data_IF_115571386808
#
_entry.id   IF_115571386808
#
_cell.length_a   1.000
_cell.length_b   1.000
_cell.length_c   1.000
_cell.angle_alpha   90.00
_cell.angle_beta   90.00
_cell.angle_gamma   90.00
#
_symmetry.space_group_name_H-M   'P 1'
#
loop_
_entity.id
_entity.type
_entity.pdbx_description
1 polymer ?
#
# COMPACT_ATOMS: atom_id res chain seq x y z
N UNK A 1 26.36 45.80 26.96
CA UNK A 1 27.63 46.24 26.16
C UNK A 1 27.20 45.38 25.14
N UNK A 2 27.81 45.98 23.54
CA UNK A 2 27.56 45.60 22.77
C UNK A 2 26.11 45.35 21.84
N UNK A 3 25.68 46.56 21.34
CA UNK A 3 25.19 46.79 19.80
C UNK A 3 25.07 45.95 18.67
N UNK A 4 23.53 45.98 18.18
CA UNK A 4 22.91 45.10 17.02
C UNK A 4 24.17 45.81 15.91
N UNK A 5 24.27 45.45 15.04
CA UNK A 5 24.52 45.82 13.31
C UNK A 5 23.16 45.12 12.65
N UNK A 6 23.18 46.97 12.34
CA UNK A 6 21.93 46.45 11.03
C UNK A 6 22.69 47.08 9.59
N UNK A 7 22.55 46.29 8.88
CA UNK A 7 23.03 46.28 7.59
C UNK A 7 21.68 46.92 6.24
N UNK A 8 22.32 48.19 6.18
CA UNK A 8 21.31 48.94 4.93
C UNK A 8 21.70 48.01 3.81
N UNK A 9 20.60 48.00 3.30
CA UNK A 9 20.82 47.88 1.63
C UNK A 9 20.68 48.49 0.51
N UNK A 10 21.40 49.07 -0.18
CA UNK A 10 21.44 49.78 -0.87
C UNK A 10 20.67 49.76 -2.04
N UNK A 11 18.92 50.28 -2.23
CA UNK A 11 18.37 50.23 -3.21
C UNK A 11 18.85 51.31 -4.85
N UNK A 12 19.56 50.61 -5.80
CA UNK A 12 19.89 51.05 -6.62
C UNK A 12 18.85 51.33 -8.04
N UNK A 13 18.42 52.53 -7.77
CA UNK A 13 16.88 52.93 -8.62
C UNK A 13 17.81 53.09 -10.20
N UNK A 14 17.70 51.82 -11.18
CA UNK A 14 18.05 51.83 -12.56
C UNK A 14 16.85 52.59 -13.06
N UNK A 15 17.05 53.55 -13.43
CA UNK A 15 15.99 54.42 -14.40
C UNK A 15 16.30 53.94 -15.65
N UNK A 16 14.41 52.90 -16.06
CA UNK A 16 14.48 52.47 -17.28
C UNK A 16 13.81 53.58 -17.94
N UNK A 17 14.54 54.53 -19.28
CA UNK A 17 14.15 55.54 -20.08
C UNK A 17 13.02 54.07 -21.28
N UNK A 18 11.89 54.74 -21.09
CA UNK A 18 10.37 54.00 -21.88
C UNK A 18 10.92 54.38 -23.49
N UNK A 19 11.29 53.80 -23.88
CA UNK A 19 10.92 53.62 -25.62
C UNK A 19 9.62 53.42 -25.38
N UNK A 20 9.12 53.99 -26.62
CA UNK A 20 7.45 53.83 -26.84
C UNK A 20 7.52 53.50 -28.04
N UNK A 21 7.36 51.66 -27.68
CA UNK A 21 7.17 51.17 -28.93
C UNK A 21 5.78 51.08 -29.92
N UNK A 22 5.89 52.02 -30.79
CA UNK A 22 5.05 51.60 -31.73
C UNK A 22 3.57 50.20 -32.19
N UNK A 23 2.59 51.00 -31.62
CA UNK A 23 1.25 49.54 -31.36
C UNK A 23 1.12 48.57 -32.97
N UNK A 24 2.50 47.85 -32.82
CA UNK A 24 1.65 46.42 -34.19
C UNK A 24 0.82 45.79 -32.98
N UNK A 25 -0.54 46.15 -33.19
CA UNK A 25 -1.35 44.87 -32.71
C UNK A 25 -1.35 43.50 -33.06
N UNK A 26 -0.37 42.91 -32.59
CA UNK A 26 -0.47 41.38 -31.71
C UNK A 26 -1.80 41.12 -31.33
N UNK A 27 -2.81 40.50 -31.73
CA UNK A 27 -4.17 39.43 -30.73
C UNK A 27 -3.08 38.89 -29.59
N UNK A 28 -3.67 39.67 -28.67
CA UNK A 28 -3.44 38.58 -27.10
C UNK A 28 -3.24 37.44 -27.82
N UNK A 29 -2.03 36.44 -27.11
CA UNK A 29 -2.33 35.13 -27.15
C UNK A 29 -3.62 34.57 -26.51
N UNK A 30 -4.56 33.98 -27.49
CA UNK A 30 -5.86 33.29 -26.72
C UNK A 30 -5.56 32.82 -25.18
N UNK A 31 -6.47 32.90 -24.28
CA UNK A 31 -6.12 32.28 -22.75
C UNK A 31 -6.01 30.84 -22.64
N UNK A 32 -5.00 30.46 -22.17
CA UNK A 32 -4.41 29.39 -21.84
C UNK A 32 -6.05 28.29 -21.61
N UNK A 33 -5.97 26.81 -22.07
CA UNK A 33 -7.32 26.15 -21.49
C UNK A 33 -6.87 25.72 -20.48
N UNK A 34 -8.14 25.71 -19.28
CA UNK A 34 -7.86 25.67 -17.97
C UNK A 34 -7.62 23.52 -17.62
N UNK A 35 -6.44 23.88 -16.53
CA UNK A 35 -7.01 21.91 -16.50
C UNK A 35 -7.52 21.32 -16.34
N UNK A 36 -7.62 19.95 -16.87
CA UNK A 36 -8.77 18.98 -16.37
C UNK A 36 -8.70 19.03 -15.07
N UNK A 37 -9.81 18.36 -14.27
CA UNK A 37 -10.23 17.79 -13.14
C UNK A 37 -9.18 16.28 -12.70
N UNK A 38 -8.71 16.21 -12.03
CA UNK A 38 -8.22 14.72 -11.33
C UNK A 38 -9.17 14.32 -10.84
N UNK A 39 -8.94 13.05 -11.46
CA UNK A 39 -9.71 11.82 -10.82
C UNK A 39 -9.36 10.85 -10.30
N UNK A 40 -9.81 10.10 -9.52
CA UNK A 40 -10.14 9.18 -8.70
C UNK A 40 -8.97 7.94 -8.76
N UNK A 41 -9.80 7.39 -10.08
CA UNK A 41 -9.09 6.06 -10.86
C UNK A 41 -7.50 6.36 -11.39
N UNK A 42 -7.26 8.02 -11.97
CA UNK A 42 -6.57 8.30 -12.24
C UNK A 42 -5.01 8.23 -11.39
N UNK A 43 -5.50 9.10 -10.02
CA UNK A 43 -4.61 9.17 -8.49
C UNK A 43 -4.58 7.53 -8.80
N UNK A 44 -5.33 6.97 -8.36
CA UNK A 44 -4.99 5.52 -8.37
C UNK A 44 -4.08 5.16 -8.90
N UNK A 45 -4.19 5.15 -10.19
CA UNK A 45 -3.26 4.34 -11.42
C UNK A 45 -1.88 4.89 -11.08
N UNK A 46 -1.56 6.31 -10.85
CA UNK A 46 -0.38 7.09 -10.53
C UNK A 46 0.29 6.32 -9.66
N UNK A 47 -0.27 6.27 -8.37
CA UNK A 47 0.12 5.88 -7.45
C UNK A 47 0.53 4.75 -7.15
N UNK A 48 0.11 3.26 -8.03
CA UNK A 48 0.65 2.32 -8.28
C UNK A 48 1.98 2.02 -8.81
N UNK A 49 1.51 2.86 -10.58
CA UNK A 49 2.71 2.95 -11.32
C UNK A 49 3.76 3.57 -10.53
N UNK A 50 4.09 4.59 -9.62
CA UNK A 50 5.11 5.44 -9.33
C UNK A 50 5.71 4.71 -8.19
N UNK A 51 4.51 3.89 -7.73
CA UNK A 51 5.15 3.01 -6.57
C UNK A 51 6.23 1.41 -7.19
N UNK A 52 5.91 0.87 -8.10
CA UNK A 52 6.63 -0.14 -9.15
C UNK A 52 7.85 0.76 -9.93
N UNK A 53 7.72 1.79 -10.39
CA UNK A 53 8.91 2.11 -10.98
C UNK A 53 9.24 2.77 -9.53
N UNK A 54 9.25 3.12 -8.72
CA UNK A 54 10.18 2.83 -7.46
C UNK A 54 11.00 1.61 -7.21
N UNK A 55 9.85 0.93 -6.94
CA UNK A 55 10.68 -0.80 -6.60
C UNK A 55 11.52 -1.21 -7.71
N UNK A 56 11.18 -1.02 -9.05
CA UNK A 56 12.28 -1.03 -10.32
C UNK A 56 13.36 -0.77 -10.19
N UNK A 57 13.23 0.59 -10.03
CA UNK A 57 14.74 2.15 -9.74
C UNK A 57 15.39 1.54 -8.51
N UNK A 58 14.91 0.64 -7.19
CA UNK A 58 15.54 -0.69 -6.31
C UNK A 58 15.95 -1.25 -6.86
N UNK A 59 15.83 -2.31 -7.48
CA UNK A 59 16.33 -3.74 -7.92
C UNK A 59 17.65 -3.32 -8.86
N UNK A 60 17.85 -1.44 -9.28
CA UNK A 60 19.38 -1.61 -10.09
C UNK A 60 20.10 -1.22 -8.24
N UNK A 61 19.88 -1.27 -7.05
CA UNK A 61 20.55 -0.65 -6.18
C UNK A 61 20.97 -2.14 -5.41
N UNK A 62 22.31 -2.90 -4.74
CA UNK A 62 21.91 -3.71 -4.22
C UNK A 62 23.67 -4.77 -4.26
N UNK A 63 23.96 -4.38 -5.57
CA UNK A 63 25.30 -4.94 -6.22
C UNK A 63 26.53 -4.54 -5.51
N UNK A 64 26.23 -3.20 -4.95
CA UNK A 64 27.13 -2.23 -4.37
C UNK A 64 27.62 -3.03 -2.82
N UNK A 65 26.66 -3.40 -2.49
CA UNK A 65 27.69 -4.15 -1.27
C UNK A 65 27.34 -5.98 -1.55
N UNK A 66 27.33 -6.17 -2.25
CA UNK A 66 28.09 -7.17 -2.74
C UNK A 66 29.22 -7.42 -3.50
N UNK A 67 29.91 -5.94 -3.93
CA UNK A 67 30.61 -5.68 -4.73
C UNK A 67 31.96 -5.32 -3.18
N UNK A 68 31.05 -4.71 -2.60
CA UNK A 68 32.43 -4.51 -1.51
C UNK A 68 32.66 -5.36 -0.26
N UNK A 69 31.63 -6.39 0.05
CA UNK A 69 31.65 -7.77 0.87
C UNK A 69 33.19 -8.71 -0.31
N UNK A 70 32.89 -8.22 -1.68
CA UNK A 70 33.78 -9.12 -2.79
C UNK A 70 35.55 -8.22 -2.58
N UNK A 71 35.59 -6.88 -2.26
CA UNK A 71 36.88 -6.20 -2.40
C UNK A 71 37.69 -6.37 -0.71
N UNK A 72 36.66 -6.81 0.50
CA UNK A 72 37.22 -6.55 1.73
C UNK A 72 37.62 -8.25 1.74
N UNK A 73 38.64 -8.86 2.12
CA UNK A 73 39.50 -9.70 2.31
C UNK A 73 38.72 -10.43 3.52
N UNK A 74 38.44 -9.57 4.66
CA UNK A 74 37.94 -9.95 6.20
C UNK A 74 36.67 -10.64 5.64
N UNK A 75 35.99 -10.08 4.70
CA UNK A 75 34.32 -10.61 4.62
C UNK A 75 34.63 -11.43 4.04
N UNK A 76 35.18 -12.68 3.12
CA UNK A 76 35.33 -13.22 2.37
C UNK A 76 34.18 -15.04 2.78
N UNK A 77 34.07 -15.00 3.91
CA UNK A 77 33.05 -15.82 4.01
C UNK A 77 31.59 -15.80 3.94
N UNK A 78 31.40 -14.15 4.08
CA UNK A 78 30.08 -13.90 3.67
C UNK A 78 29.66 -13.45 2.22
N UNK A 79 30.66 -13.87 1.11
CA UNK A 79 30.37 -13.18 0.31
C UNK A 79 28.90 -14.13 -0.77
N UNK A 80 29.31 -15.70 -0.52
CA UNK A 80 28.48 -16.64 -1.18
C UNK A 80 26.72 -15.86 -0.69
N UNK A 81 26.67 -15.34 1.17
CA UNK A 81 25.78 -14.91 1.04
C UNK A 81 25.15 -13.51 0.98
N UNK A 82 25.83 -12.77 0.68
CA UNK A 82 25.77 -11.19 -0.08
C UNK A 82 24.92 -11.51 -1.65
N UNK A 83 25.67 -12.65 -2.26
CA UNK A 83 25.17 -12.76 -3.34
C UNK A 83 23.87 -13.31 -3.84
N UNK A 84 23.54 -14.76 -3.22
CA UNK A 84 22.48 -15.28 -3.01
C UNK A 84 21.51 -14.33 -2.19
N UNK A 85 21.55 -13.32 -1.65
CA UNK A 85 20.80 -12.59 -0.76
C UNK A 85 20.77 -11.68 -1.84
N UNK A 86 21.12 -11.18 -2.35
CA UNK A 86 21.18 -9.84 -4.12
C UNK A 86 20.30 -10.71 -4.95
N UNK A 87 20.46 -11.61 -5.22
CA UNK A 87 20.08 -12.44 -6.30
C UNK A 87 18.40 -12.70 -5.80
N UNK A 88 18.07 -13.67 -4.62
CA UNK A 88 17.06 -13.69 -3.92
C UNK A 88 16.18 -12.41 -4.17
N UNK A 89 16.32 -11.37 -3.71
CA UNK A 89 15.84 -9.90 -3.70
C UNK A 89 15.50 -9.58 -4.73
N UNK A 90 15.98 -9.49 -5.34
CA UNK A 90 16.10 -9.08 -7.37
C UNK A 90 15.02 -9.84 -8.33
N UNK A 91 15.43 -11.00 -7.47
CA UNK A 91 14.31 -12.02 -8.50
C UNK A 91 12.99 -12.09 -7.73
N UNK A 92 12.78 -11.83 -6.66
CA UNK A 92 11.61 -11.87 -5.91
C UNK A 92 10.64 -10.59 -6.05
N UNK A 93 11.75 -9.31 -5.75
CA UNK A 93 11.09 -8.11 -5.67
C UNK A 93 10.77 -7.58 -7.88
N UNK A 94 11.74 -8.34 -8.58
CA UNK A 94 11.03 -8.12 -10.29
C UNK A 94 9.43 -8.75 -10.32
N UNK A 95 9.45 -9.93 -9.65
CA UNK A 95 8.51 -10.60 -9.34
C UNK A 95 7.23 -10.10 -8.63
N UNK A 96 7.52 -9.64 -7.75
CA UNK A 96 6.47 -8.82 -7.07
C UNK A 96 6.12 -7.64 -7.95
N UNK A 97 6.95 -6.92 -8.21
CA UNK A 97 6.49 -5.63 -8.89
C UNK A 97 5.59 -5.87 -10.54
N UNK A 98 5.74 -6.78 -10.54
CA UNK A 98 5.02 -7.34 -12.21
C UNK A 98 3.84 -8.04 -11.79
N UNK A 99 3.79 -8.88 -10.48
CA UNK A 99 2.58 -9.04 -9.68
C UNK A 99 1.56 -7.22 -9.77
N UNK A 100 1.84 -6.46 -9.11
CA UNK A 100 1.70 -4.84 -9.06
C UNK A 100 0.92 -4.52 -10.50
N UNK A 101 1.74 -4.71 -11.47
CA UNK A 101 1.53 -3.82 -12.71
C UNK A 101 0.52 -5.09 -13.64
N UNK A 102 0.26 -6.39 -13.05
CA UNK A 102 -0.83 -6.82 -13.73
C UNK A 102 -1.78 -6.02 -12.72
N UNK A 103 -1.89 -5.94 -11.76
CA UNK A 103 -3.48 -5.64 -10.81
C UNK A 103 -3.47 -3.85 -11.26
N UNK A 104 -2.57 -3.18 -12.03
CA UNK A 104 -3.12 -1.96 -12.41
C UNK A 104 -4.06 -1.89 -14.00
N UNK A 105 -5.09 -1.52 -13.59
CA UNK A 105 -6.00 -1.50 -14.69
C UNK A 105 -5.40 -0.29 -15.74
N UNK A 106 -5.94 -0.21 -17.41
CA UNK A 106 -5.24 0.51 -18.08
C UNK A 106 -5.63 1.88 -17.42
N UNK A 107 -5.09 2.88 -18.11
CA UNK A 107 -5.09 4.62 -17.87
C UNK A 107 -6.13 4.66 -19.04
N UNK A 108 -6.26 4.41 -19.85
CA UNK A 108 -7.18 4.73 -21.00
C UNK A 108 -6.04 5.47 -22.41
N UNK A 109 -4.92 6.49 -21.62
CA UNK A 109 -3.57 6.61 -22.07
C UNK A 109 -3.19 5.47 -22.42
N UNK A 110 -2.70 5.75 -23.69
CA UNK A 110 -1.97 4.87 -25.10
C UNK A 110 -0.78 4.71 -24.71
N UNK A 111 -0.22 6.15 -24.28
CA UNK A 111 1.60 6.28 -23.98
C UNK A 111 1.75 6.14 -22.85
N UNK A 112 0.77 5.73 -21.68
CA UNK A 112 1.18 5.10 -20.06
C UNK A 112 0.95 4.34 -20.36
N UNK A 113 -0.34 3.24 -21.20
CA UNK A 113 -0.48 2.31 -20.82
C UNK A 113 0.83 1.29 -21.31
N UNK A 114 1.11 1.99 -22.72
CA UNK A 114 2.61 1.16 -23.59
C UNK A 114 3.32 1.43 -22.75
N UNK A 115 3.83 2.20 -21.63
CA UNK A 115 5.17 2.38 -20.33
C UNK A 115 4.80 1.38 -19.37
N UNK A 116 3.61 1.02 -19.07
CA UNK A 116 3.42 -0.03 -17.64
C UNK A 116 4.23 -1.41 -18.41
N UNK A 117 3.12 -1.72 -19.75
CA UNK A 117 3.85 -3.06 -20.02
C UNK A 117 5.18 -3.49 -20.97
N UNK A 118 5.91 -2.33 -21.19
CA UNK A 118 6.97 -2.47 -21.09
C UNK A 118 8.04 -2.33 -19.58
N UNK A 119 7.59 -1.79 -19.10
CA UNK A 119 8.06 -2.15 -17.75
C UNK A 119 7.47 -3.60 -17.31
N UNK A 120 7.09 -4.05 -17.45
CA UNK A 120 6.42 -5.60 -17.20
C UNK A 120 7.21 -6.70 -18.14
N UNK A 121 7.38 -6.16 -19.47
CA UNK A 121 8.26 -7.03 -19.87
C UNK A 121 9.78 -6.96 -19.55
N UNK A 122 10.03 -5.83 -19.47
CA UNK A 122 11.43 -5.81 -19.13
C UNK A 122 11.89 -6.41 -17.44
N UNK A 123 10.87 -6.42 -16.90
CA UNK A 123 11.25 -7.00 -15.13
C UNK A 123 10.75 -8.53 -15.95
N UNK A 124 10.26 -9.24 -16.96
CA UNK A 124 9.78 -10.45 -16.95
C UNK A 124 11.44 -11.26 -17.93
N UNK A 125 12.06 -10.27 -18.69
CA UNK A 125 13.45 -10.44 -19.05
C UNK A 125 14.23 -10.46 -18.09
N UNK A 126 14.60 -9.66 -17.14
CA UNK A 126 15.13 -9.59 -15.55
C UNK A 126 14.95 -10.55 -15.17
N UNK A 127 13.83 -11.21 -14.75
CA UNK A 127 13.73 -12.45 -13.71
C UNK A 127 14.09 -13.61 -14.54
N UNK A 128 13.81 -14.05 -15.73
CA UNK A 128 14.91 -14.96 -16.55
C UNK A 128 16.12 -15.23 -16.61
N UNK A 129 16.65 -13.78 -16.06
CA UNK A 129 18.10 -14.06 -16.04
C UNK A 129 18.74 -14.22 -15.14
N UNK A 130 18.03 -14.35 -13.84
CA UNK A 130 18.54 -14.78 -12.28
C UNK A 130 18.36 -15.97 -11.80
N UNK A 131 19.64 -16.62 -11.53
CA UNK A 131 19.66 -17.71 -11.19
C UNK A 131 18.46 -18.63 -10.18
N UNK A 132 18.01 -19.68 -9.87
CA UNK A 132 17.14 -20.29 -8.61
C UNK A 132 18.75 -20.44 -7.64
N UNK A 133 18.46 -20.05 -6.57
CA UNK A 133 19.14 -19.46 -5.28
C UNK A 133 19.90 -20.81 -4.75
N UNK A 134 19.61 -22.24 -5.25
CA UNK A 134 19.66 -23.26 -4.92
C UNK A 134 21.54 -23.76 -5.33
N UNK A 135 22.04 -23.01 -5.65
CA UNK A 135 23.58 -23.79 -6.16
C UNK A 135 24.71 -22.18 -5.54
N UNK A 136 25.52 -22.47 -5.53
CA UNK A 136 26.72 -21.46 -5.13
C UNK A 136 27.01 -20.74 -6.47
N UNK A 137 26.33 -19.45 -6.59
CA UNK A 137 26.47 -18.31 -7.36
C UNK A 137 27.79 -17.75 -7.98
N UNK A 138 28.43 -17.90 -8.98
CA UNK A 138 29.47 -16.89 -9.24
C UNK A 138 29.27 -15.49 -8.98
N UNK A 139 30.15 -14.93 -8.55
CA UNK A 139 30.16 -13.23 -8.11
C UNK A 139 29.95 -12.54 -9.68
N UNK A 140 30.46 -13.52 -10.67
CA UNK A 140 30.28 -13.12 -12.03
C UNK A 140 28.92 -13.13 -12.46
N UNK A 141 27.78 -13.86 -12.17
CA UNK A 141 26.59 -14.13 -12.34
C UNK A 141 25.54 -12.87 -11.94
N UNK A 142 25.93 -12.79 -10.43
CA UNK A 142 25.79 -11.55 -9.49
C UNK A 142 25.61 -10.04 -10.40
N UNK A 143 26.96 -9.77 -10.98
CA UNK A 143 27.30 -8.92 -11.78
C UNK A 143 26.59 -8.66 -12.88
N UNK A 144 26.47 -10.02 -13.76
CA UNK A 144 25.25 -9.96 -15.32
C UNK A 144 23.99 -9.57 -15.06
N UNK A 145 23.29 -9.90 -13.70
CA UNK A 145 22.01 -9.41 -13.04
C UNK A 145 21.61 -7.88 -12.56
N UNK A 146 22.61 -7.89 -12.08
CA UNK A 146 23.24 -5.86 -11.48
C UNK A 146 23.23 -5.91 -12.75
N UNK A 147 23.94 -5.75 -13.76
CA UNK A 147 23.78 -5.23 -15.22
C UNK A 147 22.66 -5.19 -16.10
N UNK A 148 21.79 -6.60 -16.21
CA UNK A 148 20.76 -6.28 -16.38
C UNK A 148 19.42 -5.68 -15.92
N UNK A 149 19.73 -5.24 -14.44
CA UNK A 149 18.55 -4.79 -13.78
C UNK A 149 18.86 -3.03 -14.42
N UNK A 150 20.33 -2.53 -14.17
CA UNK A 150 20.89 -1.22 -14.54
C UNK A 150 20.33 -0.97 -16.08
N UNK A 151 20.50 -2.05 -17.11
CA UNK A 151 19.35 -2.01 -18.34
C UNK A 151 18.60 -1.94 -18.42
N UNK A 152 17.24 -2.23 -16.86
CA UNK A 152 15.77 -2.25 -16.86
C UNK A 152 15.27 -0.90 -17.82
N UNK A 153 14.84 -0.44 -18.57
CA UNK A 153 13.73 0.69 -18.81
C UNK A 153 12.69 0.15 -19.43
N UNK A 154 11.43 0.79 -19.14
CA UNK A 154 11.68 2.18 -18.95
C UNK A 154 12.03 3.06 -17.69
N UNK A 155 12.07 4.10 -17.64
CA UNK A 155 12.54 4.85 -16.07
C UNK A 155 11.46 5.62 -15.47
N UNK A 156 12.05 6.17 -15.09
CA UNK A 156 10.73 7.18 -14.03
C UNK A 156 10.91 8.24 -15.23
N UNK A 157 11.77 8.71 -15.44
CA UNK A 157 11.54 9.81 -16.58
C UNK A 157 10.58 9.49 -17.76
N UNK A 158 10.83 8.48 -18.39
CA UNK A 158 10.00 7.77 -19.58
C UNK A 158 8.47 7.68 -18.73
N UNK A 159 8.64 7.55 -17.49
CA UNK A 159 6.66 7.91 -17.19
C UNK A 159 6.24 9.17 -17.10
N UNK A 160 7.07 10.36 -16.95
CA UNK A 160 6.57 11.67 -16.94
C UNK A 160 6.90 12.14 -18.29
N UNK A 161 7.57 11.74 -19.30
CA UNK A 161 7.26 11.89 -20.40
C UNK A 161 6.08 11.36 -21.48
N UNK A 162 5.29 9.84 -20.75
CA UNK A 162 4.32 9.41 -21.09
C UNK A 162 2.78 10.20 -20.29
N UNK A 163 3.35 10.56 -19.29
CA UNK A 163 1.94 11.57 -18.26
C UNK A 163 1.47 12.56 -19.26
N UNK A 164 2.64 13.24 -19.20
CA UNK A 164 3.15 14.79 -20.24
C UNK A 164 2.24 15.34 -21.63
N UNK A 165 1.71 14.05 -21.88
CA UNK A 165 0.83 13.66 -23.69
C UNK A 165 -0.42 13.59 -22.99
N UNK A 166 -0.97 13.69 -21.88
CA UNK A 166 -2.41 13.72 -22.08
C UNK A 166 -2.97 14.43 -20.76
N UNK A 167 -3.41 15.56 -20.49
CA UNK A 167 -4.00 16.56 -19.52
C UNK A 167 -4.60 16.10 -18.58
N UNK A 168 -5.63 15.30 -18.76
CA UNK A 168 -5.98 14.69 -17.05
C UNK A 168 -5.26 13.18 -16.92
N UNK A 169 -4.51 12.69 -17.36
CA UNK A 169 -3.73 11.97 -16.74
C UNK A 169 -2.26 13.04 -15.77
N UNK A 170 -1.99 13.42 -16.63
CA UNK A 170 -0.96 14.65 -15.97
C UNK A 170 -1.71 15.65 -14.73
N UNK A 171 -2.60 16.07 -15.00
CA UNK A 171 -2.99 16.24 -13.65
C UNK A 171 -3.66 15.35 -12.40
N UNK A 172 -4.07 14.47 -12.55
CA UNK A 172 -4.50 13.40 -11.65
C UNK A 172 -2.90 12.72 -11.25
N UNK A 173 -1.58 12.82 -12.28
CA UNK A 173 -0.41 12.40 -11.74
C UNK A 173 0.39 13.09 -10.57
N UNK A 174 0.17 14.30 -10.95
CA UNK A 174 0.92 15.41 -10.21
C UNK A 174 0.31 15.52 -8.71
N UNK A 175 -1.40 15.20 -8.38
CA UNK A 175 -1.71 14.99 -7.46
C UNK A 175 -1.54 13.63 -6.58
N UNK A 176 -0.84 12.79 -6.81
CA UNK A 176 -0.95 11.23 -6.43
C UNK A 176 0.67 11.15 -5.43
N UNK A 177 0.51 10.60 -4.63
CA UNK A 177 1.44 10.56 -3.49
C UNK A 177 2.31 9.59 -4.00
N UNK A 178 3.67 9.69 -3.98
CA UNK A 178 4.51 9.26 -3.66
C UNK A 178 4.98 9.44 -5.36
N UNK A 179 4.43 10.28 -6.20
CA UNK A 179 5.22 10.70 -7.55
C UNK A 179 5.32 11.74 -7.46
N UNK A 180 6.78 12.27 -8.27
CA UNK A 180 7.21 13.21 -8.60
C UNK A 180 6.83 14.29 -9.32
N UNK A 181 5.84 15.30 -9.00
CA UNK A 181 5.46 16.16 -9.88
C UNK A 181 5.87 16.46 -11.45
N UNK A 182 5.38 16.17 -12.45
CA UNK A 182 5.75 17.09 -13.57
C UNK A 182 5.34 18.37 -14.05
N UNK A 183 5.45 18.88 -14.89
CA UNK A 183 4.79 19.97 -14.94
C UNK A 183 4.21 20.47 -15.60
N UNK A 184 2.80 21.25 -14.73
CA UNK A 184 1.74 21.56 -15.04
C UNK A 184 1.40 22.50 -16.50
N UNK A 185 0.76 22.75 -16.78
CA UNK A 185 0.28 23.65 -18.31
C UNK A 185 -1.03 24.63 -18.03
N UNK A 186 -0.82 25.92 -17.69
CA UNK A 186 -2.43 26.47 -17.43
C UNK A 186 -2.50 27.05 -16.12
N UNK A 187 -3.81 27.50 -15.86
CA UNK A 187 -4.41 28.16 -14.56
C UNK A 187 -4.92 27.08 -14.01
N UNK A 188 -4.69 26.71 -12.54
CA UNK A 188 -5.34 25.90 -11.74
C UNK A 188 -6.28 26.07 -10.51
N UNK A 189 -7.25 26.08 -10.55
CA UNK A 189 -8.31 26.53 -9.56
C UNK A 189 -7.88 26.31 -7.87
N UNK A 190 -7.75 27.47 -7.24
CA UNK A 190 -7.99 27.39 -5.62
C UNK A 190 -8.12 26.48 -5.21
N UNK A 191 -9.09 25.34 -5.60
CA UNK A 191 -10.11 24.53 -4.69
C UNK A 191 -9.47 23.17 -5.24
N UNK A 192 -8.87 22.93 -6.52
CA UNK A 192 -8.22 22.39 -6.75
C UNK A 192 -7.14 21.11 -6.14
N UNK A 193 -7.12 19.72 -5.95
CA UNK A 193 -6.60 18.88 -4.95
C UNK A 193 -4.86 19.23 -5.34
N UNK A 194 -4.45 19.32 -4.28
CA UNK A 194 -2.72 19.31 -4.05
C UNK A 194 -2.62 18.22 -3.60
N UNK A 195 -0.74 17.86 -4.00
CA UNK A 195 -0.14 16.67 -3.64
C UNK A 195 -0.34 16.57 -1.97
N UNK A 196 0.04 17.67 -1.53
CA UNK A 196 0.04 17.42 -0.33
C UNK A 196 -1.20 17.52 0.56
N UNK A 197 -2.04 17.72 0.49
CA UNK A 197 -3.74 17.05 0.99
C UNK A 197 -4.34 16.21 -0.02
N UNK A 198 -3.57 15.55 -1.13
CA UNK A 198 -4.09 14.32 -1.47
C UNK A 198 -3.35 13.29 -0.33
N UNK A 199 -2.28 13.27 -0.12
CA UNK A 199 -0.83 12.70 0.19
C UNK A 199 -1.90 12.60 1.82
N UNK A 200 -2.33 13.74 2.70
CA UNK A 200 -2.49 14.32 4.28
C UNK A 200 -3.67 13.15 4.05
N UNK A 201 -4.93 13.18 3.01
CA UNK A 201 -6.10 12.80 3.28
C UNK A 201 -6.41 11.27 2.90
N UNK A 202 -4.99 10.74 2.21
CA UNK A 202 -4.79 9.44 2.13
C UNK A 202 -4.39 8.73 3.14
N UNK A 203 -3.61 9.67 3.99
CA UNK A 203 -2.90 8.36 4.35
C UNK A 203 -3.84 8.13 6.44
N UNK A 204 -4.86 9.90 6.17
CA UNK A 204 -5.61 9.89 7.55
C UNK A 204 -6.63 8.64 7.15
N UNK A 205 -7.33 8.56 6.08
CA UNK A 205 -8.31 7.60 5.24
C UNK A 205 -7.52 6.21 5.89
N UNK A 206 -6.35 5.78 5.99
CA UNK A 206 -5.70 4.41 5.71
C UNK A 206 -5.49 4.83 7.54
N UNK A 207 -4.95 5.58 8.07
CA UNK A 207 -4.54 5.54 9.50
C UNK A 207 -6.25 5.30 10.54
N UNK A 208 -7.55 6.00 10.06
CA UNK A 208 -8.87 5.88 10.42
C UNK A 208 -9.48 4.67 10.07
N UNK A 209 -9.21 4.01 9.24
CA UNK A 209 -9.44 1.99 8.91
C UNK A 209 -8.22 1.51 9.77
N UNK A 210 -7.26 2.04 9.60
CA UNK A 210 -6.55 0.33 10.63
C UNK A 210 -6.98 0.78 11.97
N UNK A 211 -7.04 2.20 12.82
CA UNK A 211 -7.03 2.21 14.01
C UNK A 211 -8.97 1.21 14.17
N UNK A 212 -9.99 2.09 13.28
CA UNK A 212 -11.36 1.43 13.24
C UNK A 212 -11.08 0.01 13.29
N UNK A 213 -10.10 -1.03 12.76
CA UNK A 213 -9.86 -2.17 12.52
C UNK A 213 -9.67 -2.90 13.86
N UNK A 214 -7.99 -2.11 14.71
CA UNK A 214 -7.78 -2.52 15.58
C UNK A 214 -8.66 -2.38 17.09
N UNK A 215 -9.55 -1.51 17.00
CA UNK A 215 -10.09 -1.09 17.93
C UNK A 215 -11.63 -2.38 17.90
N UNK A 216 -11.52 -2.74 16.78
CA UNK A 216 -12.88 -3.94 16.38
C UNK A 216 -12.57 -5.48 16.35
N UNK A 217 -11.21 -5.77 16.84
CA UNK A 217 -10.79 -6.45 17.50
C UNK A 217 -11.51 -7.47 18.35
N UNK A 218 -11.63 -8.90 18.10
CA UNK A 218 -12.37 -9.83 19.21
C UNK A 218 -10.97 -10.73 19.04
N UNK A 219 -11.36 -12.11 20.27
CA UNK A 219 -10.30 -12.97 20.40
C UNK A 219 -11.01 -14.33 19.68
N UNK A 220 -12.11 -14.51 19.25
CA UNK A 220 -12.80 -15.10 18.03
C UNK A 220 -12.15 -15.03 16.53
N UNK A 221 -12.02 -13.46 16.30
CA UNK A 221 -11.04 -12.99 14.92
C UNK A 221 -9.98 -13.55 14.79
N UNK A 222 -9.52 -13.77 16.20
CA UNK A 222 -7.75 -14.28 16.75
C UNK A 222 -7.57 -15.44 16.51
N UNK A 223 -8.75 -16.64 17.24
CA UNK A 223 -7.84 -17.72 17.47
C UNK A 223 -9.34 -18.53 16.56
N UNK A 224 -10.05 -17.78 15.95
CA UNK A 224 -11.02 -18.56 15.89
C UNK A 224 -11.54 -19.31 16.77
N UNK A 225 -13.48 -18.88 16.87
CA UNK A 225 -14.08 -19.97 18.37
C UNK A 225 -14.49 -21.33 17.67
N UNK A 226 -14.15 -21.70 16.48
CA UNK A 226 -14.16 -23.25 15.70
C UNK A 226 -12.85 -23.91 16.19
N UNK A 227 -13.32 -24.93 16.99
CA UNK A 227 -12.29 -25.99 17.36
C UNK A 227 -11.15 -26.68 16.26
N UNK A 228 -12.24 -26.63 15.18
CA UNK A 228 -11.23 -27.03 13.69
C UNK A 228 -9.95 -25.74 13.71
N UNK A 229 -9.73 -24.55 14.33
CA UNK A 229 -9.06 -23.92 13.90
C UNK A 229 -8.04 -23.89 14.95
N UNK A 230 -8.10 -24.68 16.23
CA UNK A 230 -7.74 -24.44 17.64
C UNK A 230 -5.89 -24.80 17.43
N UNK A 231 -5.51 -25.76 16.37
CA UNK A 231 -4.18 -25.92 16.45
C UNK A 231 -2.77 -24.83 15.84
N UNK A 232 -3.86 -23.66 15.35
CA UNK A 232 -3.14 -22.17 15.71
C UNK A 232 -3.49 -21.14 15.99
N UNK A 233 -4.19 -21.06 16.85
CA UNK A 233 -4.71 -20.42 17.85
C UNK A 233 -4.01 -19.89 18.55
N UNK A 234 -2.60 -20.53 18.92
CA UNK A 234 -1.11 -20.21 20.29
C UNK A 234 -0.50 -19.08 19.14
N UNK A 235 -0.29 -19.47 18.21
CA UNK A 235 0.14 -18.68 17.30
C UNK A 235 0.07 -17.26 17.00
N UNK A 236 -1.01 -17.35 16.37
CA UNK A 236 -2.09 -16.36 16.38
C UNK A 236 -2.50 -15.79 17.60
N UNK A 237 -2.49 -15.97 18.66
CA UNK A 237 -2.67 -15.42 19.54
C UNK A 237 -0.98 -14.48 20.09
N UNK A 238 -0.24 -15.09 20.11
CA UNK A 238 1.20 -14.78 20.19
C UNK A 238 1.21 -13.29 19.44
N UNK A 239 1.53 -13.64 17.82
CA UNK A 239 1.70 -13.15 16.77
C UNK A 239 0.43 -11.41 16.96
N UNK A 240 -0.91 -11.27 17.33
CA UNK A 240 -1.41 -10.85 17.92
C UNK A 240 -0.61 -9.55 18.79
N UNK A 241 -0.22 -10.25 20.02
CA UNK A 241 -0.03 -9.65 21.45
C UNK A 241 1.34 -8.84 21.14
N UNK A 242 2.34 -9.88 20.46
CA UNK A 242 3.42 -9.42 19.64
C UNK A 242 3.52 -8.43 18.91
N UNK A 243 2.41 -8.09 17.99
CA UNK A 243 2.12 -6.98 17.45
C UNK A 243 1.87 -5.85 17.38
N UNK A 244 0.51 -6.00 18.10
CA UNK A 244 -0.10 -4.86 18.78
C UNK A 244 0.76 -3.07 19.08
N UNK A 245 1.81 -3.40 19.41
CA UNK A 245 2.62 -2.34 19.94
C UNK A 245 2.99 -1.85 18.44
N UNK A 246 3.77 -2.98 17.56
CA UNK A 246 4.51 -1.81 16.35
C UNK A 246 3.21 -1.42 15.72
N UNK A 247 2.03 -2.11 15.36
CA UNK A 247 0.99 -1.59 14.41
C UNK A 247 0.66 -0.35 15.06
N UNK A 248 0.63 0.06 16.28
CA UNK A 248 -0.01 1.73 17.40
C UNK A 248 1.07 2.70 16.91
N UNK A 249 2.57 1.97 16.77
CA UNK A 249 3.73 2.88 16.62
C UNK A 249 3.62 3.00 15.36
N UNK A 250 3.38 2.07 14.20
CA UNK A 250 3.70 2.35 12.62
C UNK A 250 2.33 3.66 12.34
N UNK A 251 1.11 3.42 13.04
CA UNK A 251 0.18 4.35 12.85
C UNK A 251 0.66 5.97 12.87
N UNK A 252 1.14 5.75 14.78
CA UNK A 252 2.18 7.27 15.17
C UNK A 252 3.26 7.37 14.30
N UNK A 253 3.78 6.91 13.80
CA UNK A 253 4.92 7.24 12.96
C UNK A 253 4.46 7.80 11.38
N UNK A 254 3.54 7.15 10.61
CA UNK A 254 2.41 7.69 10.01
C UNK A 254 1.76 8.83 9.92
N UNK A 255 1.76 9.37 11.06
CA UNK A 255 0.21 10.55 11.22
C UNK A 255 1.15 11.44 11.91
N UNK A 256 2.40 11.32 12.27
CA UNK A 256 3.19 12.21 12.88
C UNK A 256 3.80 12.98 12.11
N UNK A 257 4.78 12.68 10.85
CA UNK A 257 5.32 13.71 9.87
C UNK A 257 4.25 14.66 9.12
N UNK A 258 2.76 14.58 9.12
CA UNK A 258 1.59 15.08 8.03
C UNK A 258 1.55 16.61 8.77
N UNK A 259 1.59 17.52 7.74
CA UNK A 259 1.75 18.93 8.28
C UNK A 259 0.13 19.12 8.20
N UNK A 260 0.13 20.45 9.28
CA UNK A 260 -1.46 20.50 9.16
C UNK A 260 -1.97 21.09 7.73
N UNK A 261 -3.43 21.02 7.53
CA UNK A 261 -4.21 21.28 6.42
C UNK A 261 -4.53 22.80 6.71
N UNK A 262 -4.44 23.50 7.40
CA UNK A 262 -5.32 24.89 7.79
C UNK A 262 -6.80 25.10 7.86
N UNK A 263 -7.03 23.46 7.69
CA UNK A 263 -8.76 23.67 7.96
C UNK A 263 -8.60 22.93 9.60
N UNK A 264 -8.92 23.93 10.45
CA UNK A 264 -9.32 23.11 11.90
C UNK A 264 -9.74 21.88 12.44
N UNK A 265 -10.74 21.75 11.63
CA UNK A 265 -11.44 20.45 11.97
C UNK A 265 -11.10 19.17 11.70
N UNK A 266 -10.17 19.18 10.82
CA UNK A 266 -9.66 18.15 9.91
C UNK A 266 -7.79 18.27 10.77
N UNK A 267 -7.58 19.13 10.78
CA UNK A 267 -6.09 18.99 12.17
C UNK A 267 -6.43 18.90 13.47
N UNK A 268 -7.47 19.34 13.83
CA UNK A 268 -8.41 18.99 15.56
C UNK A 268 -8.58 17.10 15.53
N UNK A 269 -9.23 16.50 14.23
CA UNK A 269 -9.20 15.34 14.12
C UNK A 269 -7.95 14.48 13.83
N UNK A 270 -6.53 15.05 12.90
CA UNK A 270 -5.34 14.21 12.99
C UNK A 270 -4.96 14.42 14.34
N UNK A 271 -4.57 15.72 15.30
CA UNK A 271 -4.64 15.44 16.63
C UNK A 271 -4.95 14.97 17.78
N UNK A 272 -6.12 15.21 17.54
CA UNK A 272 -6.77 13.85 18.25
C UNK A 272 -6.49 12.51 18.55
N UNK A 273 -6.63 11.89 16.73
CA UNK A 273 -6.22 10.77 16.41
C UNK A 273 -4.64 10.34 17.02
N UNK A 274 -3.43 11.06 16.93
CA UNK A 274 -2.56 10.72 17.04
C UNK A 274 -2.01 11.08 18.80
N UNK A 275 -2.75 11.89 19.67
CA UNK A 275 -3.03 11.70 21.06
C UNK A 275 -3.30 10.36 21.75
N UNK A 276 -4.98 9.87 20.67
CA UNK A 276 -5.18 8.74 21.20
C UNK A 276 -4.07 7.67 21.57
N UNK A 277 -3.60 7.62 19.88
CA UNK A 277 -2.59 6.56 19.63
C UNK A 277 -1.44 6.51 20.50
N UNK A 278 -0.70 7.69 20.93
CA UNK A 278 0.44 7.73 21.82
C UNK A 278 -0.44 7.61 23.39
N UNK A 279 -1.53 7.36 23.70
CA UNK A 279 -2.16 7.54 25.10
C UNK A 279 -2.45 5.73 25.33
N UNK A 280 -2.22 5.07 24.52
CA UNK A 280 -2.15 3.86 24.34
C UNK A 280 -1.08 2.99 23.88
N UNK A 281 -0.24 3.67 23.54
CA UNK A 281 1.30 2.96 23.56
C UNK A 281 1.79 1.83 24.47
N UNK A 282 1.85 3.22 25.10
CA UNK A 282 2.33 2.68 26.70
C UNK A 282 1.66 1.34 27.20
N UNK A 283 0.50 1.14 27.26
CA UNK A 283 -0.45 0.16 27.71
C UNK A 283 -0.24 -1.25 27.29
N UNK A 284 0.22 -0.89 25.85
CA UNK A 284 0.78 -2.51 25.51
C UNK A 284 2.03 -3.39 25.73
N UNK A 285 2.27 -3.95 25.78
CA UNK A 285 3.28 -5.30 25.58
C UNK A 285 4.17 -5.06 25.17
N UNK A 286 5.27 -4.47 25.29
CA UNK A 286 7.12 -3.73 24.92
C UNK A 286 7.25 -4.63 23.88
N UNK A 287 7.60 -4.57 22.57
CA UNK A 287 8.02 -5.55 22.01
C UNK A 287 9.62 -5.90 21.87
N UNK A 288 10.29 -5.40 23.28
CA UNK A 288 11.50 -5.46 23.62
C UNK A 288 11.87 -6.26 24.74
N UNK A 289 10.22 -6.73 25.34
CA UNK A 289 10.63 -7.32 26.67
C UNK A 289 9.98 -8.80 26.80
N UNK A 290 9.25 -8.99 25.87
CA UNK A 290 8.46 -10.39 25.60
C UNK A 290 9.02 -10.65 24.18
N UNK A 291 9.79 -11.41 24.22
CA UNK A 291 10.37 -12.02 22.92
C UNK A 291 9.16 -12.58 22.05
N UNK A 292 9.00 -13.14 20.58
CA UNK A 292 7.74 -13.73 20.20
C UNK A 292 8.58 -15.48 20.56
N UNK A 293 9.51 -15.35 20.70
CA UNK A 293 9.70 -16.80 21.56
C UNK A 293 9.34 -17.54 22.33
N UNK A 294 8.98 -16.06 23.75
CA UNK A 294 8.29 -16.73 25.39
C UNK A 294 7.18 -16.45 25.12
N UNK A 295 6.32 -16.09 24.12
CA UNK A 295 4.97 -16.24 23.81
C UNK A 295 4.33 -17.61 22.89
N UNK A 296 5.69 -18.27 22.16
CA UNK A 296 5.80 -19.49 21.08
C UNK A 296 5.56 -20.95 22.22
N UNK A 297 6.11 -20.48 23.30
CA UNK A 297 6.09 -22.16 24.41
C UNK A 297 4.61 -21.64 25.30
N UNK A 298 4.22 -20.84 25.33
CA UNK A 298 2.91 -20.44 26.68
C UNK A 298 1.72 -21.19 25.52
N UNK A 299 0.84 -21.93 26.56
CA UNK A 299 -0.73 -22.35 26.69
C UNK A 299 -1.18 -21.34 25.31
N UNK A 300 -2.60 -21.97 24.52
CA UNK A 300 -3.75 -21.13 24.42
C UNK A 300 -4.30 -20.48 25.71
N UNK A 301 -4.52 -20.96 26.33
CA UNK A 301 -5.80 -20.91 27.78
C UNK A 301 -4.37 -19.73 28.77
N UNK A 302 -2.87 -19.62 28.45
CA UNK A 302 -2.24 -18.72 29.12
C UNK A 302 -2.11 -17.40 27.85
N UNK A 303 -2.57 -17.47 26.94
CA UNK A 303 -2.45 -16.38 25.89
C UNK A 303 -3.78 -15.69 25.69
N UNK A 304 -4.58 -16.89 25.63
CA UNK A 304 -5.70 -15.91 25.83
C UNK A 304 -6.41 -14.36 26.81
N UNK A 305 -5.57 -15.15 27.54
CA UNK A 305 -6.39 -13.47 28.68
C UNK A 305 -4.82 -12.39 28.73
N UNK A 306 -4.59 -12.47 28.02
CA UNK A 306 -3.37 -11.91 27.42
C UNK A 306 -3.81 -10.88 26.17
N UNK A 307 -4.01 -11.74 25.58
CA UNK A 307 -4.97 -11.28 24.21
C UNK A 307 -5.82 -10.27 24.31
N UNK A 308 -6.59 -10.76 25.43
CA UNK A 308 -7.96 -9.95 25.77
C UNK A 308 -7.60 -8.63 26.68
N UNK A 309 -6.56 -8.54 27.09
CA UNK A 309 -6.20 -7.25 28.00
C UNK A 309 -5.28 -6.57 26.64
N UNK A 310 -5.04 -6.87 25.62
CA UNK A 310 -4.16 -6.24 24.52
C UNK A 310 -5.50 -5.65 23.88
N UNK A 311 -6.61 -6.61 23.63
CA UNK A 311 -7.80 -5.71 23.03
C UNK A 311 -9.25 -4.95 23.45
N UNK A 312 -8.74 -5.08 24.83
CA UNK A 312 -9.31 -3.98 25.83
C UNK A 312 -8.93 -2.66 25.90
N UNK A 313 -7.10 -2.65 25.69
CA UNK A 313 -6.23 -1.48 25.53
C UNK A 313 -6.50 -0.63 24.16
N UNK A 314 -6.66 -1.42 23.28
CA UNK A 314 -6.66 -1.07 21.86
C UNK A 314 -8.64 -0.39 21.44
N UNK A 315 -8.92 -1.30 22.19
CA UNK A 315 -10.89 -0.78 22.14
C UNK A 315 -10.92 1.02 22.96
N UNK A 316 -9.83 1.46 23.97
CA UNK A 316 -10.02 2.50 24.11
C UNK A 316 -9.73 4.03 23.28
N UNK A 317 -9.19 3.72 22.11
CA UNK A 317 -8.45 4.27 21.22
C UNK A 317 -9.98 5.03 20.94
N UNK A 318 -9.56 6.19 21.05
CA UNK A 318 -11.32 7.27 20.87
C UNK A 318 -10.99 7.94 19.49
N UNK A 319 -11.90 7.59 18.44
CA UNK A 319 -11.82 8.30 17.58
C UNK A 319 -12.50 9.69 17.27
N UNK A 320 -11.68 10.62 17.36
CA UNK A 320 -12.13 12.08 17.05
C UNK A 320 -13.67 12.76 16.73
N UNK A 321 -13.95 13.45 17.36
CA UNK A 321 -15.75 14.36 16.65
C UNK A 321 -15.34 15.38 15.99
N UNK A 322 -15.68 16.13 14.87
CA UNK A 322 -16.71 14.98 14.18
C UNK A 322 -15.81 14.45 13.27
N UNK A 323 -16.43 13.34 12.80
CA UNK A 323 -15.87 12.03 12.07
C UNK A 323 -14.96 13.06 10.54
N UNK A 324 -13.96 12.01 10.43
CA UNK A 324 -12.99 12.17 9.40
C UNK A 324 -13.44 12.87 7.58
N UNK A 325 -14.64 12.34 7.54
CA UNK A 325 -15.13 12.86 6.29
C UNK A 325 -16.05 14.18 6.03
N UNK A 326 -16.91 14.03 7.53
CA UNK A 326 -17.36 15.78 7.84
C UNK A 326 -16.30 16.51 8.12
N UNK A 327 -15.47 16.34 8.65
CA UNK A 327 -14.04 17.35 8.81
C UNK A 327 -13.56 17.88 7.62
N UNK A 328 -13.03 16.57 6.63
CA UNK A 328 -12.93 16.62 5.67
C UNK A 328 -13.41 17.72 4.11
N UNK A 329 -14.68 17.76 4.97
CA UNK A 329 -16.22 18.55 3.88
C UNK A 329 -16.05 19.49 4.15
N UNK A 330 -15.95 20.55 4.94
CA UNK A 330 -15.38 21.47 5.34
C UNK A 330 -14.66 22.89 5.13
N UNK A 331 -13.77 22.41 4.21
CA UNK A 331 -12.89 22.64 2.79
C UNK A 331 -12.94 22.48 1.26
N UNK A 332 -13.33 23.36 0.53
CA UNK A 332 -13.53 22.90 -0.71
C UNK A 332 -12.37 21.76 -1.81
N UNK A 333 -11.36 22.54 -1.02
CA UNK A 333 -10.04 22.08 -1.35
C UNK A 333 -9.66 21.12 -0.99
N UNK A 334 -10.03 20.54 0.55
CA UNK A 334 -9.54 19.58 1.00
C UNK A 334 -10.83 18.24 0.67
N UNK A 335 -11.91 18.50 0.48
CA UNK A 335 -13.17 17.45 0.23
C UNK A 335 -12.96 17.29 -1.40
N UNK A 336 -12.49 18.23 -2.08
CA UNK A 336 -11.58 17.88 -3.52
C UNK A 336 -10.36 16.44 -3.38
N UNK A 337 -9.49 17.14 -2.29
CA UNK A 337 -8.23 16.20 -2.23
C UNK A 337 -8.65 15.08 -1.64
N UNK A 338 -9.51 15.07 -0.44
CA UNK A 338 -9.83 13.65 -0.08
C UNK A 338 -11.17 12.70 -0.96
N UNK A 339 -11.39 13.04 -2.21
CA UNK A 339 -12.05 12.59 -2.77
C UNK A 339 -11.69 11.86 -4.10
N UNK A 340 -10.26 13.06 -4.31
CA UNK A 340 -9.37 11.69 -5.23
C UNK A 340 -8.62 10.97 -4.48
N UNK A 341 -8.19 10.64 -3.43
CA UNK A 341 -7.12 10.45 -1.99
C UNK A 341 -7.47 8.60 -2.42
N UNK A 342 -6.42 7.68 -3.06
CA UNK A 342 -6.78 6.35 -3.08
C UNK A 342 -7.62 5.71 -1.83
N UNK A 343 -6.83 5.85 -0.51
CA UNK A 343 -7.19 5.31 0.41
C UNK A 343 -8.83 5.53 1.13
N UNK A 344 -9.64 6.93 0.64
CA UNK A 344 -10.49 7.57 1.46
C UNK A 344 -11.83 7.12 0.36
N UNK A 345 -13.10 7.37 0.87
CA UNK A 345 -14.63 6.83 0.26
C UNK A 345 -14.88 8.32 -0.56
N UNK A 346 -15.44 8.60 -1.74
CA UNK A 346 -15.53 9.89 -1.53
C UNK A 346 -17.04 10.40 -0.65
N UNK A 347 -16.66 11.30 -0.38
CA UNK A 347 -17.75 12.18 -0.12
C UNK A 347 -19.13 11.71 -1.10
N UNK A 348 -20.33 11.36 0.00
CA UNK A 348 -21.21 11.53 0.01
C UNK A 348 -21.47 10.14 -1.15
N UNK A 349 -20.40 9.64 -1.23
CA UNK A 349 -20.69 7.98 -1.87
C UNK A 349 -21.47 7.08 -1.08
N UNK A 350 -22.11 6.07 -1.82
CA UNK A 350 -22.91 5.01 -0.34
C UNK A 350 -22.09 4.25 0.41
N UNK A 351 -22.31 3.66 1.53
CA UNK A 351 -21.68 2.51 1.84
C UNK A 351 -21.24 1.58 1.24
N UNK A 352 -19.86 1.00 1.25
CA UNK A 352 -19.59 -0.41 0.36
C UNK A 352 -20.39 -1.43 0.84
N UNK A 353 -20.55 -2.21 -0.72
CA UNK A 353 -21.57 -3.26 -0.43
C UNK A 353 -21.26 -4.36 -0.82
N UNK A 354 -20.85 -5.60 -0.53
CA UNK A 354 -19.95 -6.69 -1.02
C UNK A 354 -20.49 -6.65 -2.63
N UNK A 355 -19.94 -6.90 -3.48
CA UNK A 355 -20.29 -7.67 -4.59
C UNK A 355 -20.85 -8.93 -4.87
N UNK A 356 -21.72 -9.02 -5.89
CA UNK A 356 -22.77 -10.37 -5.80
C UNK A 356 -21.66 -11.53 -6.33
N UNK A 357 -21.92 -12.71 -5.52
CA UNK A 357 -20.99 -13.51 -6.07
C UNK A 357 -21.87 -14.65 -7.00
N UNK A 358 -21.00 -14.99 -7.84
CA UNK A 358 -21.83 -15.52 -9.20
C UNK A 358 -22.74 -16.43 -8.92
N UNK A 359 -22.14 -17.51 -8.31
CA UNK A 359 -23.11 -18.60 -7.24
C UNK A 359 -23.73 -18.44 -6.09
N UNK A 360 -23.70 -16.95 -5.68
CA UNK A 360 -24.62 -16.77 -4.60
C UNK A 360 -23.97 -17.37 -3.22
N UNK A 361 -24.80 -17.89 -2.61
CA UNK A 361 -24.07 -18.69 -1.02
C UNK A 361 -24.27 -20.11 -1.39
N UNK A 362 -24.40 -20.57 -2.74
CA UNK A 362 -24.16 -22.42 -3.18
C UNK A 362 -22.95 -22.44 -2.89
N UNK A 363 -22.20 -23.16 -1.85
CA UNK A 363 -21.22 -23.67 -1.98
C UNK A 363 -20.89 -24.71 -2.45
N UNK A 364 -22.02 -25.90 -3.11
CA UNK A 364 -21.87 -26.95 -3.46
C UNK A 364 -21.41 -26.41 -5.37
N UNK A 365 -21.60 -25.07 -5.69
CA UNK A 365 -20.89 -25.09 -7.22
C UNK A 365 -19.77 -24.82 -7.16
N UNK A 366 -18.68 -25.04 -5.99
CA UNK A 366 -17.82 -25.14 -5.96
C UNK A 366 -17.19 -26.95 -6.21
N UNK A 367 -17.79 -27.55 -6.22
CA UNK A 367 -17.66 -28.87 -6.77
C UNK A 367 -17.06 -29.24 -8.03
N UNK A 368 -17.47 -28.76 -9.11
CA UNK A 368 -16.65 -28.26 -10.45
C UNK A 368 -15.53 -27.83 -10.60
N UNK A 369 -14.85 -27.44 -9.01
CA UNK A 369 -13.40 -26.89 -9.21
C UNK A 369 -13.28 -25.38 -10.12
N UNK A 370 -14.47 -24.68 -10.41
CA UNK A 370 -14.85 -23.20 -10.18
C UNK A 370 -16.01 -22.85 -9.97
N UNK A 371 -15.76 -22.17 -8.91
CA UNK A 371 -17.08 -20.90 -8.20
C UNK A 371 -16.91 -19.95 -7.84
N UNK A 372 -17.65 -19.07 -7.75
CA UNK A 372 -17.43 -17.81 -6.88
C UNK A 372 -18.90 -17.54 -5.70
N UNK A 373 -18.56 -17.44 -4.69
CA UNK A 373 -19.13 -17.98 -3.36
C UNK A 373 -18.93 -17.25 -2.65
N UNK A 374 -20.23 -15.75 -1.88
CA UNK A 374 -20.35 -15.24 -0.70
C UNK A 374 -20.52 -16.47 0.71
N UNK A 375 -19.62 -16.22 1.16
CA UNK A 375 -19.37 -16.75 2.79
C UNK A 375 -19.67 -16.02 3.86
N UNK A 376 -20.45 -16.69 4.72
CA UNK A 376 -20.79 -15.69 6.42
C UNK A 376 -19.94 -16.52 7.89
N UNK A 377 -19.50 -16.08 8.73
CA UNK A 377 -18.64 -16.62 9.66
C UNK A 377 -18.32 -18.58 9.59
N UNK A 378 -18.79 -19.49 9.88
CA UNK A 378 -17.61 -20.68 9.67
C UNK A 378 -18.70 -21.90 8.66
N UNK A 379 -17.95 -22.32 7.38
CA UNK A 379 -18.72 -23.13 6.40
C UNK A 379 -17.91 -23.80 5.73
N UNK A 380 -18.41 -25.11 5.50
CA UNK A 380 -17.43 -25.98 4.91
C UNK A 380 -17.58 -26.20 3.20
N UNK A 381 -16.64 -25.93 2.73
CA UNK A 381 -16.82 -25.58 1.04
C UNK A 381 -15.78 -27.14 0.33
N UNK A 382 -16.34 -28.06 -0.49
CA UNK A 382 -15.35 -28.92 -1.35
C UNK A 382 -15.59 -28.73 -2.99
N UNK A 383 -14.24 -28.60 -2.80
CA UNK A 383 -13.90 -28.20 -4.42
C UNK A 383 -13.16 -29.61 -5.18
N UNK A 384 -13.86 -30.24 -5.97
CA UNK A 384 -13.17 -30.90 -6.51
C UNK A 384 -12.72 -32.48 -5.77
N UNK A 385 -13.26 -32.43 -5.21
CA UNK A 385 -13.44 -33.98 -3.94
C UNK A 385 -12.52 -33.46 -2.88
N UNK A 386 -12.06 -32.28 -2.81
CA UNK A 386 -10.51 -31.90 -1.57
C UNK A 386 -12.07 -30.99 -0.60
N UNK A 387 -12.00 -31.36 0.93
CA UNK A 387 -12.85 -30.51 2.12
C UNK A 387 -11.91 -29.50 2.47
N UNK A 388 -12.51 -28.02 2.51
CA UNK A 388 -11.55 -27.00 3.14
C UNK A 388 -12.95 -26.93 4.19
N UNK A 389 -12.69 -26.03 5.29
CA UNK A 389 -13.38 -25.20 6.38
C UNK A 389 -13.01 -24.32 6.48
N UNK A 390 -13.75 -23.08 6.14
CA UNK A 390 -13.67 -21.85 5.86
C UNK A 390 -14.34 -20.78 6.85
N UNK A 391 -13.42 -20.09 7.86
CA UNK A 391 -13.91 -19.14 8.62
C UNK A 391 -13.74 -17.64 8.06
N UNK A 392 -15.17 -16.54 8.17
CA UNK A 392 -14.44 -15.22 7.96
C UNK A 392 -15.33 -14.42 9.25
N UNK A 393 -14.05 -13.72 9.27
CA UNK A 393 -14.06 -12.48 10.36
C UNK A 393 -14.19 -10.99 9.82
N UNK A 394 -14.45 -9.85 10.47
CA UNK A 394 -14.54 -8.98 9.52
C UNK A 394 -13.09 -8.32 8.81
N UNK A 395 -12.10 -9.10 9.12
CA UNK A 395 -10.81 -8.59 8.53
C UNK A 395 -9.94 -9.48 7.80
N UNK A 396 -10.02 -10.57 8.20
CA UNK A 396 -9.96 -11.51 7.15
C UNK A 396 -10.39 -12.87 7.20
N UNK A 397 -10.15 -13.85 6.13
CA UNK A 397 -10.83 -15.14 5.68
C UNK A 397 -9.87 -16.11 5.96
N UNK A 398 -10.06 -17.64 6.45
CA UNK A 398 -9.07 -18.46 7.34
C UNK A 398 -9.91 -19.62 6.42
N UNK A 399 -8.81 -20.01 5.66
CA UNK A 399 -9.29 -21.12 4.90
C UNK A 399 -7.87 -22.63 5.83
N UNK A 400 -9.00 -23.44 5.81
CA UNK A 400 -7.85 -25.15 6.28
C UNK A 400 -8.70 -25.96 5.51
N UNK A 401 -7.38 -26.83 5.34
CA UNK A 401 -7.31 -27.97 4.85
C UNK A 401 -6.40 -28.98 5.91
N UNK A 402 -6.71 -30.37 5.83
CA UNK A 402 -5.79 -31.35 6.81
C UNK A 402 -4.54 -31.06 6.30
N UNK A 403 -3.71 -30.27 5.37
CA UNK A 403 -2.46 -30.23 5.62
C UNK A 403 -2.10 -28.78 5.54
N UNK A 404 -3.13 -27.59 6.36
CA UNK A 404 -2.86 -26.13 6.53
C UNK A 404 -3.55 -25.70 6.64
N UNK A 405 -3.30 -24.63 7.15
CA UNK A 405 -4.35 -22.93 7.35
C UNK A 405 -3.25 -21.99 6.51
N UNK A 406 -4.65 -21.17 5.75
CA UNK A 406 -3.53 -19.82 5.37
C UNK A 406 -4.70 -19.11 5.80
N UNK A 407 -4.47 -17.64 5.79
CA UNK A 407 -5.13 -16.47 6.41
C UNK A 407 -5.18 -15.49 5.61
N UNK A 408 -6.69 -14.79 4.61
CA UNK A 408 -6.52 -13.74 3.85
C UNK A 408 -7.22 -12.80 4.01
N UNK A 409 -6.44 -11.52 3.59
CA UNK A 409 -6.91 -10.63 3.46
C UNK A 409 -8.20 -9.95 2.11
N UNK A 410 -8.54 -9.16 2.20
CA UNK A 410 -9.51 -8.61 1.02
C UNK A 410 -8.01 -8.44 -0.47
N UNK A 411 -8.41 -9.33 -1.86
CA UNK A 411 -7.74 -9.22 -2.45
C UNK A 411 -6.67 -10.51 -2.41
N UNK A 412 -6.51 -11.03 -1.30
CA UNK A 412 -5.43 -11.59 -1.17
C UNK A 412 -5.88 -13.28 -1.46
N UNK A 413 -4.62 -14.30 -2.24
CA UNK A 413 -5.17 -14.99 -2.93
C UNK A 413 -3.88 -16.65 -2.23
N UNK A 414 -4.44 -17.45 -1.90
CA UNK A 414 -3.50 -18.94 -1.09
C UNK A 414 -3.88 -19.66 -2.08
N UNK A 415 -2.76 -20.78 -2.07
CA UNK A 415 -3.06 -21.86 -3.03
C UNK A 415 -3.39 -22.98 -1.92
N UNK A 416 -3.71 -24.14 -2.24
CA UNK A 416 -3.51 -25.37 -1.25
C UNK A 416 -3.65 -26.43 -2.73
N UNK A 417 -2.65 -27.49 -2.35
CA UNK A 417 -2.11 -28.80 -3.34
C UNK A 417 -2.05 -29.58 -3.02
N UNK A 418 -2.22 -30.75 -3.45
CA UNK A 418 -1.37 -31.84 -3.62
C UNK A 418 -0.51 -32.63 -5.06
N UNK A 419 0.49 -33.58 -5.38
CA UNK A 419 1.07 -33.74 -6.33
C UNK A 419 -0.06 -34.16 -7.38
N UNK A 420 0.14 -33.19 -8.23
CA UNK A 420 -1.52 -32.75 -9.65
C UNK A 420 -2.19 -32.36 -9.45
N UNK A 421 -2.67 -32.31 -8.27
CA UNK A 421 -4.21 -30.76 -7.78
C UNK A 421 -3.75 -29.76 -7.16
N UNK A 422 -4.57 -28.83 -7.73
CA UNK A 422 -4.07 -27.43 -7.01
C UNK A 422 -5.42 -26.31 -6.87
N UNK A 423 -6.07 -26.30 -5.62
CA UNK A 423 -7.01 -25.26 -5.85
C UNK A 423 -6.57 -23.86 -5.06
N UNK A 424 -6.81 -22.45 -6.06
CA UNK A 424 -6.81 -21.34 -6.11
C UNK A 424 -7.70 -20.91 -5.56
N UNK A 425 -7.45 -20.01 -4.14
CA UNK A 425 -8.96 -19.25 -3.41
C UNK A 425 -8.42 -17.54 -3.59
N UNK A 426 -9.03 -16.60 -3.82
CA UNK A 426 -9.00 -15.71 -3.90
C UNK A 426 -10.15 -14.52 -2.91
N UNK A 427 -9.77 -13.86 -2.30
CA UNK A 427 -11.03 -13.11 -1.04
C UNK A 427 -11.29 -12.01 -2.40
N UNK A 428 -11.88 -11.99 -2.84
CA UNK A 428 -12.66 -10.46 -4.20
C UNK A 428 -13.42 -9.53 -3.16
N UNK A 429 -13.61 -9.94 -1.88
CA UNK A 429 -14.47 -8.92 -1.47
C UNK A 429 -14.68 -9.09 0.04
N UNK A 430 -14.25 -8.51 0.97
CA UNK A 430 -14.70 -8.86 2.87
C UNK A 430 -15.20 -7.57 3.19
N UNK A 431 -16.20 -8.06 3.89
CA UNK A 431 -16.97 -6.67 4.50
C UNK A 431 -18.01 -7.38 6.02
N UNK A 432 -18.04 -6.79 6.69
CA UNK A 432 -18.61 -6.86 8.19
C UNK A 432 -18.74 -8.18 8.34
N UNK A 433 -17.79 -9.41 8.03
CA UNK A 433 -17.90 -10.55 8.43
C UNK A 433 -18.67 -11.69 7.40
N UNK A 434 -18.48 -11.01 5.83
CA UNK A 434 -19.40 -11.75 5.06
C UNK A 434 -17.99 -11.60 4.32
N UNK A 435 -17.58 -12.57 3.10
CA UNK A 435 -16.54 -12.72 2.10
C UNK A 435 -17.23 -12.82 0.40
N UNK A 436 -16.63 -12.40 -0.31
CA UNK A 436 -16.85 -13.14 -1.28
C UNK A 436 -15.51 -14.13 -2.05
N UNK A 437 -15.11 -14.90 -2.44
CA UNK A 437 -14.55 -16.05 -2.69
C UNK A 437 -14.92 -16.31 -3.83
N UNK A 438 -13.56 -16.29 -5.07
CA UNK A 438 -13.36 -16.84 -6.05
C UNK A 438 -12.21 -18.30 -6.11
N UNK A 439 -12.36 -19.13 -6.29
CA UNK A 439 -12.24 -20.40 -6.11
C UNK A 439 -11.93 -21.23 -7.43
N UNK A 440 -10.94 -21.56 -7.85
CA UNK A 440 -10.67 -21.99 -9.25
C UNK A 440 -9.57 -23.88 -8.79
N UNK A 441 -9.60 -24.37 -9.44
CA UNK A 441 -8.67 -25.80 -9.94
C UNK A 441 -7.64 -25.13 -10.79
N UNK A 442 -6.62 -25.96 -10.80
CA UNK A 442 -5.41 -25.81 -11.92
C UNK A 442 -4.81 -26.78 -12.30
#
# INVERSE_FOLDING_TARGET
MRVRGQAAAAVALLGFSAAACTTGGHALPAPLPAVPAATRALVGWSVAVCAAVTAADGLRTGIDEVNHTAADPDQANFLDSSIDSYLSRTGSGAEQVRGQLKDVPPSGVKGADAYVASLDKALGELQKKVPPTTTKQPLAKAREVAEAATALKPTAADLQKAVRGDAKLNASFNVAPGCAPVRQFGPVDAASPTPALVTWSDAMCSATASVTSLRAQKLGDIASDDPRFASFGGFELGNFIGSAGSQVEQLTATLTPLAPTGVKEADAYRTGLLAALQAVAPKLPSTHGQGMADLSFQSVDQLKPQAQQVIDVLATITVPTPDLPTAAGRSKVLANSYNVAPNCRPLGSPPPSLPAAANGTDLGACQAGKCQVQVSGVADVTVSGMPFTVSVSPNSVRLRQDTGEIVLGVGGSGKFGTAGHTVSVRVTALLDGQAVLDISTE
#
